data_IF_086646046117
#
_entry.id   IF_086646046117
#
_cell.length_a   1.000
_cell.length_b   1.000
_cell.length_c   1.000
_cell.angle_alpha   90.00
_cell.angle_beta   90.00
_cell.angle_gamma   90.00
#
_symmetry.space_group_name_H-M   'P 1'
#
loop_
_entity.id
_entity.type
_entity.pdbx_description
1 polymer ?
#
# COMPACT_ATOMS: atom_id res chain seq x y z
N UNK A 1 -6.18 -11.73 -0.32
CA UNK A 1 -5.25 -11.54 0.79
C UNK A 1 -4.19 -11.61 1.52
N UNK A 2 -4.14 -13.42 1.64
CA UNK A 2 -3.47 -14.35 1.62
C UNK A 2 -2.39 -13.93 0.59
N UNK A 3 -2.63 -14.17 -0.39
CA UNK A 3 -1.82 -14.06 -1.52
C UNK A 3 -1.42 -12.80 -1.72
N UNK A 4 -2.16 -12.04 -1.31
CA UNK A 4 -1.62 -10.38 -1.18
C UNK A 4 -0.09 -10.19 -0.49
N UNK A 5 -0.58 -10.47 1.02
CA UNK A 5 0.63 -10.91 1.83
C UNK A 5 2.24 -11.31 1.43
N UNK A 6 1.70 -12.36 0.56
CA UNK A 6 3.40 -13.24 -0.05
C UNK A 6 3.65 -12.83 -1.33
N UNK A 7 2.73 -11.68 -2.01
CA UNK A 7 3.53 -10.71 -2.86
C UNK A 7 3.96 -9.74 -2.63
N UNK A 8 3.30 -8.67 -1.32
CA UNK A 8 3.65 -7.45 -1.08
C UNK A 8 5.12 -7.86 0.17
N UNK A 9 5.47 -9.45 0.65
CA UNK A 9 6.25 -9.65 1.05
C UNK A 9 7.68 -9.93 -0.04
N UNK A 10 7.17 -10.64 -1.08
CA UNK A 10 8.08 -10.80 -1.89
C UNK A 10 8.34 -9.31 -2.72
N UNK A 11 7.77 -8.32 -3.01
CA UNK A 11 8.13 -7.03 -3.44
C UNK A 11 8.83 -5.71 -2.67
N UNK A 12 9.66 -6.21 -1.60
CA UNK A 12 10.48 -5.38 -0.77
C UNK A 12 9.06 -4.82 0.56
N UNK A 13 7.61 -5.00 0.27
CA UNK A 13 7.37 -4.13 1.37
C UNK A 13 7.66 -4.04 3.26
N UNK A 14 8.07 -3.35 3.65
CA UNK A 14 8.76 -3.53 4.71
C UNK A 14 7.17 -3.35 6.05
N UNK A 15 5.91 -2.08 6.00
CA UNK A 15 5.05 -2.16 7.06
C UNK A 15 3.92 -2.44 6.04
N UNK A 16 3.04 -3.17 6.43
CA UNK A 16 1.53 -3.24 6.23
C UNK A 16 0.40 -2.81 6.91
N UNK A 17 -0.35 -1.50 6.59
CA UNK A 17 -1.55 -1.04 7.54
C UNK A 17 -2.91 -1.44 7.05
N UNK A 18 -3.20 -2.09 7.78
CA UNK A 18 -4.56 -2.82 7.02
C UNK A 18 -6.05 -1.59 7.64
N UNK A 19 -7.02 -1.24 6.96
CA UNK A 19 -7.92 -0.55 7.20
C UNK A 19 -9.24 -0.31 6.92
N UNK A 20 -10.38 -0.32 7.04
CA UNK A 20 -11.49 0.05 6.67
C UNK A 20 -11.91 1.11 6.52
N UNK A 21 -11.66 1.66 4.85
CA UNK A 21 -11.95 2.47 4.30
C UNK A 21 -14.20 2.85 4.27
N UNK A 22 -14.24 4.27 3.85
CA UNK A 22 -15.72 4.17 3.71
C UNK A 22 -16.47 3.37 3.43
N UNK A 23 -16.07 2.76 1.74
CA UNK A 23 -16.58 1.84 0.95
C UNK A 23 -15.97 0.45 0.76
N UNK A 24 -15.18 0.06 2.20
CA UNK A 24 -14.60 -1.40 2.10
C UNK A 24 -15.78 -2.21 2.64
N UNK A 25 -15.81 -3.36 2.10
CA UNK A 25 -17.04 -4.88 2.75
C UNK A 25 -16.38 -5.79 2.25
N UNK A 26 -16.37 -7.04 3.15
CA UNK A 26 -16.89 -6.69 4.46
C UNK A 26 -16.26 -6.14 5.38
N UNK A 27 -16.31 -6.17 7.00
CA UNK A 27 -15.33 -5.54 8.18
C UNK A 27 -16.11 -6.48 8.81
N UNK A 28 -14.63 -7.68 8.79
CA UNK A 28 -14.44 -8.50 9.84
C UNK A 28 -14.70 -8.04 11.19
N UNK A 29 -15.10 -8.78 12.63
CA UNK A 29 -14.95 -8.32 13.69
C UNK A 29 -13.41 -8.25 14.40
N UNK A 30 -12.87 -8.22 15.40
CA UNK A 30 -11.92 -7.89 15.68
C UNK A 30 -10.64 -9.16 15.90
N UNK A 31 -11.79 -9.83 17.00
CA UNK A 31 -10.94 -11.24 17.00
C UNK A 31 -11.06 -12.14 15.42
N UNK A 32 -11.89 -12.47 14.77
CA UNK A 32 -11.41 -12.60 13.17
C UNK A 32 -10.31 -12.05 12.70
N UNK A 33 -10.22 -10.47 13.21
CA UNK A 33 -8.45 -9.64 12.80
C UNK A 33 -7.57 -10.01 13.00
N UNK A 34 -7.93 -10.29 14.22
CA UNK A 34 -6.33 -10.83 15.27
C UNK A 34 -6.17 -12.15 14.25
N UNK A 35 -6.94 -13.01 14.11
CA UNK A 35 -6.75 -14.47 13.87
C UNK A 35 -5.96 -14.25 12.30
N UNK A 36 -6.42 -13.62 11.89
CA UNK A 36 -6.22 -12.76 10.57
C UNK A 36 -4.82 -12.17 10.13
N UNK A 37 -4.52 -11.61 11.02
CA UNK A 37 -2.84 -11.08 11.42
C UNK A 37 -2.23 -12.09 11.88
N UNK A 38 -2.13 -12.79 12.50
CA UNK A 38 -1.61 -13.96 13.06
C UNK A 38 -1.35 -15.02 11.68
N UNK A 39 -2.47 -14.99 10.99
CA UNK A 39 -1.86 -16.17 9.80
C UNK A 39 -0.78 -15.42 8.73
N UNK A 40 -0.97 -14.30 8.57
CA UNK A 40 -0.69 -13.37 7.22
C UNK A 40 0.61 -13.23 8.38
N UNK A 41 1.56 -13.28 9.31
CA UNK A 41 2.19 -13.26 9.78
C UNK A 41 3.09 -14.35 9.80
N UNK A 42 2.58 -15.34 9.28
CA UNK A 42 3.15 -16.94 9.26
C UNK A 42 3.48 -16.98 7.56
N UNK A 43 2.48 -16.15 6.62
CA UNK A 43 2.85 -16.15 5.20
C UNK A 43 3.66 -15.72 5.01
N UNK A 44 3.91 -14.29 5.59
CA UNK A 44 5.12 -13.25 5.33
C UNK A 44 6.52 -14.23 5.68
N UNK A 45 6.36 -15.02 6.77
CA UNK A 45 7.58 -15.69 7.10
C UNK A 45 7.73 -16.58 6.27
N UNK A 46 6.80 -17.12 5.61
CA UNK A 46 7.21 -18.25 4.27
C UNK A 46 7.93 -17.95 2.95
N UNK A 47 7.43 -16.54 2.85
CA UNK A 47 7.63 -15.99 1.84
C UNK A 47 9.01 -15.13 1.88
N UNK A 48 9.66 -14.95 2.84
CA UNK A 48 11.01 -14.72 2.83
C UNK A 48 11.97 -15.79 2.73
N UNK A 49 11.75 -17.18 3.34
CA UNK A 49 12.47 -18.34 2.85
C UNK A 49 12.85 -18.19 1.04
N UNK A 50 11.79 -17.58 0.25
CA UNK A 50 11.80 -17.56 -1.29
C UNK A 50 12.71 -16.40 -1.54
N UNK A 51 12.43 -15.72 -1.06
CA UNK A 51 12.51 -14.49 -1.82
C UNK A 51 14.07 -13.27 -1.30
N UNK A 52 15.18 -14.40 -0.30
CA UNK A 52 16.02 -13.91 -0.26
C UNK A 52 16.50 -12.75 0.65
N UNK A 53 15.46 -12.17 1.80
CA UNK A 53 15.06 -11.18 2.53
C UNK A 53 15.36 -11.84 4.03
N UNK A 54 15.92 -10.76 4.66
CA UNK A 54 16.17 -11.04 6.27
C UNK A 54 14.94 -10.48 7.25
N UNK A 55 14.27 -9.97 6.64
CA UNK A 55 13.16 -9.55 7.88
C UNK A 55 11.67 -9.37 6.98
N UNK A 56 10.60 -9.98 7.36
CA UNK A 56 9.40 -9.91 7.04
C UNK A 56 8.57 -8.24 6.94
N UNK A 57 7.88 -7.90 6.37
CA UNK A 57 7.16 -6.76 6.91
C UNK A 57 6.38 -6.64 7.90
N UNK A 58 6.47 -5.40 8.83
CA UNK A 58 5.46 -5.29 9.65
C UNK A 58 3.84 -5.36 9.26
N UNK A 59 3.29 -6.37 10.06
CA UNK A 59 1.75 -6.16 10.18
C UNK A 59 1.27 -5.94 10.88
N UNK A 60 0.60 -4.39 10.54
CA UNK A 60 0.06 -3.94 12.18
C UNK A 60 -1.45 -4.24 12.41
N UNK A 61 -1.91 -4.11 13.41
CA UNK A 61 -3.48 -4.20 13.47
C UNK A 61 -4.37 -3.37 12.85
N UNK A 62 -5.82 -3.64 12.66
CA UNK A 62 -6.37 -2.71 11.91
C UNK A 62 -6.66 -1.74 12.66
N UNK A 63 -6.15 -0.62 11.67
CA UNK A 63 -6.00 0.87 12.13
C UNK A 63 -7.39 1.48 11.45
N UNK A 64 -7.69 2.85 12.44
CA UNK A 64 -8.68 3.88 11.27
C UNK A 64 -7.89 4.87 10.35
N UNK A 65 -8.80 5.08 9.38
CA UNK A 65 -8.25 5.94 8.16
C UNK A 65 -7.72 6.85 8.69
N UNK A 66 -7.47 7.92 9.72
CA UNK A 66 -6.89 8.64 9.91
C UNK A 66 -5.53 8.38 10.62
N UNK A 67 -5.75 7.38 11.23
CA UNK A 67 -4.32 6.56 11.51
C UNK A 67 -3.35 6.27 11.11
N UNK A 68 -3.82 5.71 9.50
CA UNK A 68 -2.88 5.71 8.77
C UNK A 68 -2.59 6.79 7.72
N UNK A 69 -3.58 7.76 7.81
CA UNK A 69 -2.72 8.72 7.60
C UNK A 69 -1.86 9.99 8.02
N UNK A 70 -2.15 9.34 9.19
CA UNK A 70 -1.05 10.07 10.37
C UNK A 70 0.43 9.71 10.47
N UNK A 71 0.43 8.36 9.94
CA UNK A 71 1.61 7.55 10.20
C UNK A 71 2.68 7.39 9.09
N UNK A 72 1.63 8.12 7.75
CA UNK A 72 2.55 8.76 6.59
C UNK A 72 3.27 10.15 6.68
N UNK A 73 2.91 10.46 8.23
CA UNK A 73 3.38 12.37 7.89
C UNK A 73 4.69 12.79 7.86
N UNK A 74 5.68 11.55 8.15
CA UNK A 74 7.17 10.99 7.87
C UNK A 74 7.67 10.75 6.98
N UNK A 75 6.70 10.50 5.72
CA UNK A 75 7.34 9.80 4.59
C UNK A 75 7.55 10.68 3.46
N UNK A 76 8.71 10.26 3.21
CA UNK A 76 9.29 11.76 2.22
C UNK A 76 8.17 11.56 0.72
N UNK A 77 7.69 10.32 -0.16
CA UNK A 77 6.49 10.21 -1.02
C UNK A 77 5.16 9.75 -0.11
N UNK A 78 4.55 10.52 -0.96
CA UNK A 78 2.91 9.88 -0.18
C UNK A 78 2.18 9.15 -1.60
N UNK A 79 1.59 8.41 -1.73
CA UNK A 79 0.30 8.43 -2.79
C UNK A 79 -0.46 7.70 -2.63
N UNK A 80 -1.39 8.37 -2.84
CA UNK A 80 -2.38 7.66 -2.71
C UNK A 80 -3.45 7.06 -4.14
N UNK A 81 -3.08 5.61 -4.83
CA UNK A 81 -3.88 5.35 -5.62
C UNK A 81 -5.41 5.49 -5.53
N UNK A 82 -6.75 5.83 -6.57
CA UNK A 82 -7.32 5.99 -7.25
C UNK A 82 -7.41 6.31 -8.68
N UNK A 83 -8.57 5.51 -9.14
CA UNK A 83 -9.24 5.66 -10.31
C UNK A 83 -9.97 6.48 -10.83
N UNK A 84 -10.10 7.87 -9.91
CA UNK A 84 -10.65 9.23 -10.26
C UNK A 84 -9.16 9.88 -10.72
N UNK A 85 -8.38 9.83 -9.88
CA UNK A 85 -7.03 10.33 -10.53
C UNK A 85 -7.09 10.57 -11.68
N UNK A 86 -6.33 11.85 -12.27
CA UNK A 86 -5.97 12.11 -13.74
C UNK A 86 -4.42 11.91 -13.88
N UNK A 87 -3.82 12.14 -13.03
CA UNK A 87 -2.77 12.20 -13.30
C UNK A 87 -1.93 10.71 -13.39
N UNK A 88 -0.93 9.96 -14.35
CA UNK A 88 -0.18 9.24 -14.49
C UNK A 88 0.81 9.20 -13.12
N UNK A 89 1.05 7.70 -12.61
CA UNK A 89 2.46 7.64 -11.84
C UNK A 89 3.79 7.97 -12.68
N UNK A 90 4.00 7.66 -14.56
CA UNK A 90 4.67 8.21 -14.67
C UNK A 90 5.02 9.64 -14.75
N UNK A 91 6.38 9.91 -15.01
CA UNK A 91 6.89 10.96 -15.21
C UNK A 91 7.52 11.35 -13.64
N UNK A 92 7.27 10.89 -12.36
CA UNK A 92 7.90 10.99 -10.70
C UNK A 92 8.91 9.92 -10.79
N UNK A 93 10.00 10.69 -10.73
CA UNK A 93 11.32 9.67 -10.61
C UNK A 93 12.42 11.06 -10.62
N UNK A 94 12.47 12.08 -10.53
CA UNK A 94 13.51 12.90 -10.97
C UNK A 94 13.78 13.64 -9.60
N UNK A 95 13.68 13.00 -8.24
CA UNK A 95 14.28 13.54 -7.36
C UNK A 95 15.65 13.63 -7.44
N UNK A 96 16.16 14.86 -7.13
CA UNK A 96 17.82 14.82 -6.78
C UNK A 96 18.40 13.79 -5.37
N UNK A 97 16.93 14.29 -4.85
CA UNK A 97 17.26 13.98 -3.49
C UNK A 97 16.90 12.30 -3.28
N UNK A 98 17.78 11.55 -2.32
CA UNK A 98 17.29 10.25 -1.53
C UNK A 98 16.57 9.96 -1.32
N UNK A 99 15.33 9.40 -1.83
CA UNK A 99 13.91 8.79 -1.53
C UNK A 99 14.37 7.75 0.01
N UNK A 100 14.12 8.04 1.33
CA UNK A 100 14.33 6.91 2.04
C UNK A 100 13.08 6.36 2.57
N UNK A 101 12.04 6.85 2.23
CA UNK A 101 10.67 6.12 2.35
C UNK A 101 9.06 6.58 1.57
N UNK A 102 8.71 5.55 1.14
CA UNK A 102 7.30 5.48 0.47
C UNK A 102 6.50 5.16 1.21
N UNK A 103 5.18 5.75 1.55
CA UNK A 103 3.88 5.69 1.89
C UNK A 103 3.05 5.06 1.08
N UNK A 104 2.05 3.85 0.17
CA UNK A 104 1.24 4.23 -0.43
C UNK A 104 -0.29 3.79 0.71
N UNK A 105 -0.73 4.61 -0.52
CA UNK A 105 -2.52 4.19 0.15
C UNK A 105 -3.23 3.49 -1.10
N UNK A 106 -3.96 2.28 -1.01
CA UNK A 106 -4.13 0.94 -1.76
C UNK A 106 -5.87 1.27 -1.34
N UNK A 107 -6.92 1.82 -2.12
CA UNK A 107 -8.60 1.50 -2.03
C UNK A 107 -9.32 0.63 -2.15
N UNK A 108 -10.06 -0.08 -1.58
CA UNK A 108 -11.21 -0.90 -1.61
C UNK A 108 -11.58 -1.12 -3.03
N UNK A 109 -12.45 -2.22 -3.31
CA UNK A 109 -12.96 -2.22 -4.66
C UNK A 109 -14.41 -1.32 -5.50
N UNK A 110 -14.68 -0.44 -4.13
CA UNK A 110 -15.30 0.29 -4.28
C UNK A 110 -14.77 2.23 -4.51
N UNK A 111 -13.35 2.25 -4.03
CA UNK A 111 -12.76 3.37 -4.37
C UNK A 111 -12.56 3.85 -3.49
N UNK A 112 -12.36 4.83 -3.26
CA UNK A 112 -12.32 6.46 -2.02
C UNK A 112 -12.99 7.44 -2.33
N UNK A 113 -13.36 7.41 -1.27
CA UNK A 113 -14.74 8.89 -1.56
C UNK A 113 -13.54 9.76 -1.72
N UNK A 114 -14.51 11.13 -2.19
CA UNK A 114 -14.07 12.47 -2.53
C UNK A 114 -13.39 12.85 -1.53
N UNK A 115 -14.34 12.66 0.34
CA UNK A 115 -13.55 13.16 1.26
C UNK A 115 -12.24 12.11 1.70
N UNK A 116 -12.45 10.97 1.42
CA UNK A 116 -11.08 10.72 1.89
C UNK A 116 -10.12 11.03 0.86
N UNK A 117 -9.98 11.29 0.05
CA UNK A 117 -9.38 11.77 -1.42
C UNK A 117 -8.69 13.34 -0.55
N UNK A 118 -9.48 13.98 -0.45
CA UNK A 118 -9.18 15.20 0.04
C UNK A 118 -8.30 15.13 1.38
N UNK A 119 -9.03 14.27 2.24
CA UNK A 119 -8.25 14.09 4.02
C UNK A 119 -6.43 13.78 3.35
N UNK A 120 -6.39 12.75 2.25
CA UNK A 120 -5.13 12.23 2.33
C UNK A 120 -4.51 13.66 1.57
N UNK A 121 -4.70 14.32 0.49
CA UNK A 121 -4.29 15.24 -0.15
C UNK A 121 -3.43 16.74 0.99
N UNK A 122 -4.73 16.72 1.80
CA UNK A 122 -4.16 18.11 3.03
C UNK A 122 -3.14 17.40 3.51
N UNK A 123 -2.81 15.95 3.91
CA UNK A 123 -1.34 15.48 4.26
C UNK A 123 0.02 15.26 3.24
N UNK A 124 -0.72 15.57 2.35
CA UNK A 124 0.56 15.50 1.25
C UNK A 124 0.33 14.51 0.13
N UNK A 125 -0.18 13.58 0.18
CA UNK A 125 -0.85 12.50 -0.48
C UNK A 125 -0.96 13.01 -1.81
N UNK A 126 -0.40 12.96 -2.70
CA UNK A 126 -1.25 12.90 -4.32
C UNK A 126 -1.56 11.68 -4.68
N UNK A 127 -2.67 11.80 -5.35
CA UNK A 127 -3.79 11.04 -5.94
C UNK A 127 -2.93 10.84 -7.50
N UNK A 128 -3.01 9.52 -7.99
CA UNK A 128 -2.36 8.79 -8.96
C UNK A 128 -3.39 7.48 -9.30
N UNK A 129 -3.72 7.41 -10.76
CA UNK A 129 -3.95 6.80 -11.31
C UNK A 129 -3.30 5.34 -11.62
N UNK A 130 -3.86 3.91 -11.62
CA UNK A 130 -2.95 3.04 -12.21
C UNK A 130 -3.44 2.86 -13.39
N UNK A 131 -3.34 3.50 -14.58
CA UNK A 131 -4.03 3.34 -16.04
C UNK A 131 -5.52 3.22 -15.89
N UNK A 132 -5.65 3.12 -18.06
CA UNK A 132 -7.24 3.16 -17.43
C UNK A 132 -8.15 2.24 -17.05
N UNK A 133 -7.66 1.20 -16.36
CA UNK A 133 -8.68 -0.18 -15.97
C UNK A 133 -8.88 -0.12 -14.63
N UNK A 134 -10.43 -0.29 -14.31
CA UNK A 134 -10.61 -0.69 -13.27
C UNK A 134 -9.67 -1.64 -12.68
N UNK A 135 -8.86 -1.56 -11.46
CA UNK A 135 -8.00 -3.01 -10.88
C UNK A 135 -8.65 -3.31 -9.73
N UNK A 136 -9.03 -4.67 -9.49
CA UNK A 136 -9.48 -5.22 -8.18
C UNK A 136 -8.35 -4.88 -7.07
N UNK A 137 -8.53 -4.63 -5.71
CA UNK A 137 -7.60 -4.25 -4.75
C UNK A 137 -6.52 -4.60 -4.92
N UNK A 138 -6.87 -6.59 -4.71
CA UNK A 138 -5.13 -7.41 -5.06
C UNK A 138 -4.40 -7.22 -5.73
N UNK A 139 -4.77 -6.97 -6.89
CA UNK A 139 -4.10 -6.58 -8.16
C UNK A 139 -3.57 -5.24 -8.25
N UNK A 140 -4.30 -4.31 -7.81
CA UNK A 140 -3.74 -2.78 -7.52
C UNK A 140 -2.62 -2.96 -6.99
N UNK A 141 -2.80 -3.65 -5.34
CA UNK A 141 -1.74 -3.08 -4.32
C UNK A 141 -0.65 -3.39 -4.89
N UNK A 142 -0.87 -4.78 -5.45
CA UNK A 142 0.70 -5.49 -6.26
C UNK A 142 1.50 -4.61 -7.40
N UNK A 143 0.55 -3.64 -7.94
CA UNK A 143 0.77 -3.27 -9.36
C UNK A 143 1.79 -1.87 -8.49
N UNK A 144 0.63 -1.01 -7.80
CA UNK A 144 1.30 0.05 -7.25
C UNK A 144 2.87 -0.34 -6.51
N UNK A 145 3.10 -1.04 -5.78
CA UNK A 145 4.40 -1.97 -5.12
C UNK A 145 5.48 -1.94 -6.08
N UNK A 146 4.78 -2.56 -7.07
CA UNK A 146 6.02 -3.04 -8.13
C UNK A 146 6.58 -1.92 -8.98
N UNK A 147 5.87 -0.61 -9.43
CA UNK A 147 6.12 0.37 -10.03
C UNK A 147 6.57 1.59 -9.10
N UNK A 148 6.21 1.57 -8.29
CA UNK A 148 6.90 2.41 -6.97
C UNK A 148 8.43 1.71 -6.48
N UNK A 149 8.68 0.68 -6.73
CA UNK A 149 9.70 -0.16 -6.20
C UNK A 149 10.54 0.34 -7.75
N UNK A 150 9.86 0.18 -9.05
CA UNK A 150 10.86 0.29 -10.23
C UNK A 150 11.23 2.05 -10.05
N UNK A 151 10.76 2.85 -9.65
CA UNK A 151 10.83 4.15 -9.85
C UNK A 151 11.97 4.65 -8.40
N UNK A 152 11.53 4.09 -7.11
CA UNK A 152 12.12 4.65 -6.53
C UNK A 152 13.11 3.57 -5.61
N UNK A 153 12.91 2.19 -5.77
CA UNK A 153 13.57 1.12 -5.14
C UNK A 153 14.22 0.55 -5.96
N UNK A 154 14.53 -0.45 -5.47
CA UNK A 154 15.96 -1.74 -6.67
C UNK A 154 15.08 -2.32 -7.68
N UNK A 155 13.96 -2.35 -8.00
CA UNK A 155 13.25 -3.36 -9.23
C UNK A 155 14.00 -2.53 -10.05
N UNK A 156 13.63 -1.26 -10.55
CA UNK A 156 14.50 -0.37 -11.53
C UNK A 156 16.31 -0.05 -11.40
N UNK A 157 16.74 -1.32 -10.67
CA UNK A 157 18.59 -0.38 -10.74
C UNK A 157 19.17 -1.41 -10.89
N UNK A 158 18.98 -2.97 -11.18
CA UNK A 158 19.85 -4.17 -11.76
C UNK A 158 19.88 -3.91 -13.30
#
# INVERSE_FOLDING_TARGET
MDTLIRQLTELGVTRWMPFPAERSVPRPDAERFKKRVARWGKIALGALKQCRRNHPPSIEPQASYTAVLDAAVTSNVKVIFSETAREPLAGRGAASERIESVFLLVGPEGGFTPREIAAARSLGFDPVSLGPRILRAETASVAACALIQHIYGDLGRK
#
